data_IF_795278936065
#
_entry.id   IF_795278936065
#
_cell.length_a   1.000
_cell.length_b   1.000
_cell.length_c   1.000
_cell.angle_alpha   90.00
_cell.angle_beta   90.00
_cell.angle_gamma   90.00
#
_symmetry.space_group_name_H-M   'P 1'
#
loop_
_entity.id
_entity.type
_entity.pdbx_description
1 polymer ?
#
# COMPACT_ATOMS: atom_id res chain seq x y z
N UNK A 1 -12.83 -17.25 -3.83
CA UNK A 1 -13.04 -17.29 -5.57
C UNK A 1 -14.46 -16.64 -5.97
N UNK A 2 -15.52 -17.53 -6.03
CA UNK A 2 -16.35 -17.55 -6.36
C UNK A 2 -17.27 -16.19 -6.76
N UNK A 3 -17.01 -15.23 -5.54
CA UNK A 3 -17.51 -13.91 -5.70
C UNK A 3 -16.64 -13.17 -6.67
N UNK A 4 -15.31 -13.56 -6.81
CA UNK A 4 -14.39 -12.57 -7.46
C UNK A 4 -14.53 -12.52 -9.14
N UNK A 5 -14.56 -14.18 -9.64
CA UNK A 5 -14.97 -14.80 -10.98
C UNK A 5 -16.57 -14.11 -11.48
N UNK A 6 -17.57 -13.49 -10.35
CA UNK A 6 -18.87 -12.89 -10.65
C UNK A 6 -18.92 -11.26 -10.38
N UNK A 7 -17.26 -10.87 -10.49
CA UNK A 7 -17.58 -9.36 -10.57
C UNK A 7 -17.87 -8.26 -12.17
N UNK A 8 -18.32 -7.89 -12.22
CA UNK A 8 -19.25 -6.88 -13.46
C UNK A 8 -18.05 -6.47 -14.71
N UNK A 9 -17.25 -6.83 -14.33
CA UNK A 9 -15.72 -6.15 -14.90
C UNK A 9 -15.02 -6.99 -15.87
N UNK A 10 -15.60 -8.62 -15.77
CA UNK A 10 -14.39 -9.45 -16.76
C UNK A 10 -15.49 -9.39 -18.14
N UNK A 11 -14.25 -9.72 -19.20
CA UNK A 11 -15.07 -10.05 -20.58
C UNK A 11 -14.82 -11.10 -20.48
N UNK A 12 -15.77 -11.81 -20.55
CA UNK A 12 -16.01 -13.27 -20.71
C UNK A 12 -15.89 -14.35 -19.38
N UNK A 13 -15.33 -15.24 -19.87
CA UNK A 13 -15.11 -16.68 -18.83
C UNK A 13 -13.63 -15.71 -18.09
N UNK A 14 -13.65 -15.79 -16.67
CA UNK A 14 -12.16 -15.63 -15.76
C UNK A 14 -11.43 -16.85 -15.33
N UNK A 15 -10.13 -16.82 -15.42
CA UNK A 15 -9.70 -17.72 -14.34
C UNK A 15 -9.05 -17.01 -13.37
N UNK A 16 -8.72 -17.89 -12.26
CA UNK A 16 -7.93 -17.04 -11.03
C UNK A 16 -7.03 -18.03 -10.87
N UNK A 17 -5.56 -17.51 -10.41
CA UNK A 17 -4.50 -18.15 -9.86
C UNK A 17 -3.93 -17.24 -8.39
N UNK A 18 -3.62 -17.80 -7.44
CA UNK A 18 -3.15 -17.47 -5.95
C UNK A 18 -2.05 -16.24 -6.51
N UNK A 19 -2.08 -15.38 -5.79
CA UNK A 19 -0.12 -14.58 -6.15
C UNK A 19 -0.29 -15.12 -4.75
N UNK A 20 0.96 -15.43 -4.76
CA UNK A 20 1.72 -14.66 -3.36
C UNK A 20 2.35 -13.25 -2.85
N UNK A 21 2.15 -13.13 -1.87
CA UNK A 21 2.40 -11.90 -1.19
C UNK A 21 1.67 -11.13 -0.48
N UNK A 22 1.70 -10.20 0.15
CA UNK A 22 1.00 -9.39 0.62
C UNK A 22 0.84 -9.93 2.23
N UNK A 23 0.66 -9.53 2.92
CA UNK A 23 0.30 -9.72 4.94
C UNK A 23 -1.07 -9.55 4.81
N UNK A 24 -1.72 -8.79 4.78
CA UNK A 24 -2.96 -7.98 4.95
C UNK A 24 -4.07 -8.57 3.82
N UNK A 25 -3.52 -8.86 2.73
CA UNK A 25 -4.68 -9.28 1.71
C UNK A 25 -4.55 -10.55 1.08
N UNK A 26 -5.76 -11.02 0.26
CA UNK A 26 -5.58 -11.98 -0.40
C UNK A 26 -5.62 -11.44 -2.07
N UNK A 27 -4.29 -12.08 -2.59
CA UNK A 27 -4.38 -11.40 -3.71
C UNK A 27 -4.40 -12.84 -5.11
N UNK A 28 -4.63 -12.26 -5.93
CA UNK A 28 -5.15 -13.14 -7.08
C UNK A 28 -5.00 -12.63 -8.73
N UNK A 29 -3.96 -13.86 -9.10
CA UNK A 29 -4.06 -13.06 -11.02
C UNK A 29 -5.17 -13.62 -11.16
N UNK A 30 -5.79 -12.37 -11.92
CA UNK A 30 -7.21 -13.33 -12.70
C UNK A 30 -6.70 -13.02 -14.28
N UNK A 31 -7.20 -13.43 -15.18
CA UNK A 31 -6.99 -13.66 -16.44
C UNK A 31 -8.72 -13.64 -17.14
N UNK A 32 -8.72 -13.01 -18.03
CA UNK A 32 -10.12 -13.06 -19.27
C UNK A 32 -9.44 -13.09 -20.53
N UNK A 33 -10.79 -12.42 -21.67
CA UNK A 33 -11.11 -12.38 -23.06
C UNK A 33 -9.92 -10.89 -23.44
N UNK A 34 -9.97 -10.09 -22.60
CA UNK A 34 -9.53 -8.83 -22.58
C UNK A 34 -7.76 -8.56 -21.76
N UNK A 35 -7.42 -9.35 -20.95
CA UNK A 35 -6.09 -9.07 -19.95
C UNK A 35 -6.02 -9.75 -18.91
N UNK A 36 -5.15 -9.46 -18.42
CA UNK A 36 -4.29 -9.88 -16.69
C UNK A 36 -4.65 -8.91 -15.93
N UNK A 37 -5.00 -9.35 -14.74
CA UNK A 37 -5.39 -8.61 -13.77
C UNK A 37 -4.88 -8.87 -12.37
N UNK A 38 -4.73 -7.80 -11.40
CA UNK A 38 -4.62 -8.29 -9.96
C UNK A 38 -5.32 -8.10 -9.52
N UNK A 39 -6.24 -8.75 -8.90
CA UNK A 39 -7.15 -8.98 -7.43
C UNK A 39 -6.69 -8.92 -6.61
N UNK A 40 -7.16 -7.91 -5.58
CA UNK A 40 -6.84 -7.54 -4.14
C UNK A 40 -7.80 -7.93 -3.33
N UNK A 41 -8.31 -8.41 -2.38
CA UNK A 41 -9.05 -8.84 -1.63
C UNK A 41 -8.87 -8.38 -0.37
N UNK A 42 -9.51 -7.60 0.59
CA UNK A 42 -9.41 -7.25 1.94
C UNK A 42 -10.42 -5.92 2.96
N UNK A 43 -10.49 -6.25 3.97
CA UNK A 43 -11.74 -5.13 4.30
C UNK A 43 -10.77 -3.83 5.18
N UNK A 44 -11.26 -3.10 6.05
CA UNK A 44 -10.67 -2.02 6.63
C UNK A 44 -9.47 -2.78 7.75
N UNK A 45 -8.64 -2.50 8.50
CA UNK A 45 -7.77 -2.73 9.61
C UNK A 45 -7.90 -1.48 10.28
N UNK A 46 -8.92 -0.87 10.80
CA UNK A 46 -8.70 0.24 11.84
C UNK A 46 -7.79 0.19 12.89
N UNK A 47 -7.42 -1.10 13.22
CA UNK A 47 -6.36 -1.12 14.24
C UNK A 47 -4.60 -0.69 13.56
N UNK A 48 -4.79 -0.79 12.59
CA UNK A 48 -3.70 -0.05 11.47
C UNK A 48 -3.71 0.86 10.75
N UNK A 49 -4.81 1.53 10.79
CA UNK A 49 -5.40 3.09 10.03
C UNK A 49 -5.34 3.12 8.95
N UNK A 50 -5.62 1.59 8.81
CA UNK A 50 -5.69 0.94 6.94
C UNK A 50 -7.68 0.89 6.55
N UNK A 51 -7.56 2.56 5.54
CA UNK A 51 -8.86 2.10 5.13
C UNK A 51 -9.12 2.55 3.64
N UNK A 52 -10.14 1.18 3.51
CA UNK A 52 -10.03 1.04 1.72
C UNK A 52 -10.18 1.85 1.22
N UNK A 53 -11.11 2.57 1.79
CA UNK A 53 -11.88 4.67 0.98
C UNK A 53 -9.89 5.33 0.34
N UNK A 54 -9.26 5.62 1.39
CA UNK A 54 -7.82 5.82 1.64
C UNK A 54 -7.00 5.23 0.56
N UNK A 55 -7.40 4.48 0.52
CA UNK A 55 -5.93 2.99 -0.43
C UNK A 55 -6.47 3.84 -1.88
N UNK A 56 -8.09 3.08 -2.06
CA UNK A 56 -8.93 3.25 -2.96
C UNK A 56 -8.25 5.07 -4.44
N UNK A 57 -8.85 5.67 -3.29
CA UNK A 57 -8.32 6.93 -3.69
C UNK A 57 -6.68 6.99 -4.10
N UNK A 58 -5.85 7.25 -2.91
CA UNK A 58 -4.30 6.96 -2.95
C UNK A 58 -4.12 6.09 -4.24
N UNK A 59 -4.87 4.93 -4.56
CA UNK A 59 -4.45 4.56 -6.13
C UNK A 59 -4.75 4.90 -7.10
N UNK A 60 -5.49 5.52 -7.21
CA UNK A 60 -6.10 6.74 -8.46
C UNK A 60 -5.35 7.69 -8.74
N UNK A 61 -4.89 8.19 -7.74
CA UNK A 61 -3.75 9.62 -7.44
C UNK A 61 -2.68 9.06 -8.29
N UNK A 62 -2.04 7.63 -7.55
CA UNK A 62 -0.89 7.15 -7.94
C UNK A 62 -0.72 6.78 -9.63
N UNK A 63 -1.95 5.99 -10.18
CA UNK A 63 -2.09 5.86 -11.53
C UNK A 63 -2.25 7.10 -12.32
N UNK A 64 -2.93 7.75 -11.89
CA UNK A 64 -2.90 9.37 -12.39
C UNK A 64 -1.52 10.41 -12.47
N UNK A 65 -0.53 9.90 -11.80
CA UNK A 65 1.15 10.21 -11.07
C UNK A 65 1.94 9.23 -12.02
N UNK A 66 1.35 8.40 -12.91
CA UNK A 66 1.78 7.29 -13.54
C UNK A 66 3.48 6.58 -12.60
N UNK A 67 2.73 6.33 -11.32
CA UNK A 67 3.62 5.63 -10.71
C UNK A 67 3.12 4.02 -10.17
N UNK A 68 1.68 4.16 -9.89
CA UNK A 68 0.81 3.22 -9.75
C UNK A 68 -0.21 2.27 -11.17
N UNK A 69 -0.49 0.99 -10.90
CA UNK A 69 -1.03 0.38 -11.98
C UNK A 69 -2.45 0.73 -11.66
N UNK A 70 -3.29 0.75 -12.87
CA UNK A 70 -4.56 1.39 -13.27
C UNK A 70 -5.58 0.68 -12.05
N UNK A 71 -6.77 1.43 -11.85
CA UNK A 71 -7.44 0.81 -10.96
C UNK A 71 -8.71 0.25 -11.99
N UNK A 72 -9.53 -1.28 -12.49
CA UNK A 72 -10.45 -1.36 -13.71
C UNK A 72 -11.75 -1.67 -12.47
N UNK A 73 -11.75 -2.00 -11.40
CA UNK A 73 -12.71 -1.89 -11.12
C UNK A 73 -12.74 -1.86 -9.47
N UNK A 74 -13.60 -1.51 -8.45
CA UNK A 74 -13.09 -1.46 -7.26
C UNK A 74 -14.82 -1.76 -6.28
N UNK A 75 -14.95 -1.85 -5.22
CA UNK A 75 -15.92 -2.52 -4.56
C UNK A 75 -15.50 -2.24 -3.28
N UNK A 76 -16.19 -2.09 -1.95
CA UNK A 76 -15.31 -2.20 -0.69
C UNK A 76 -14.79 -3.16 -0.52
N UNK A 77 -14.64 -4.28 -0.73
CA UNK A 77 -13.88 -5.61 -0.55
C UNK A 77 -12.99 -6.11 -1.33
N UNK A 78 -13.16 -5.44 -2.66
CA UNK A 78 -12.14 -6.07 -3.81
C UNK A 78 -11.89 -4.60 -4.62
N UNK A 79 -10.60 -4.87 -4.57
CA UNK A 79 -9.85 -4.08 -6.14
C UNK A 79 -9.42 -4.56 -7.19
N UNK A 80 -9.66 -4.68 -8.58
CA UNK A 80 -8.76 -5.16 -9.78
C UNK A 80 -8.05 -3.66 -9.92
N UNK A 81 -6.89 -4.54 -9.82
CA UNK A 81 -5.99 -3.58 -10.89
C UNK A 81 -5.68 -4.07 -11.69
N UNK A 82 -4.64 -3.25 -13.01
CA UNK A 82 -4.06 -3.62 -14.33
C UNK A 82 -2.66 -4.45 -13.63
N UNK A 83 -2.46 -6.08 -14.28
CA UNK A 83 -1.49 -6.89 -14.06
C UNK A 83 -0.17 -5.72 -14.39
N UNK A 84 0.95 -5.86 -13.56
CA UNK A 84 2.24 -5.53 -14.59
C UNK A 84 3.11 -6.86 -14.43
N UNK A 85 3.51 -7.07 -15.98
CA UNK A 85 3.95 -8.09 -16.36
C UNK A 85 5.88 -7.56 -15.78
N UNK A 86 6.09 -7.87 -14.19
CA UNK A 86 6.92 -6.91 -13.71
C UNK A 86 8.15 -8.39 -12.69
N UNK A 87 9.08 -7.55 -12.40
CA UNK A 87 10.13 -8.57 -11.23
C UNK A 87 9.68 -7.67 -10.00
N UNK A 88 9.44 -8.61 -9.26
CA UNK A 88 9.09 -7.78 -7.99
C UNK A 88 10.13 -7.90 -7.22
N UNK A 89 10.59 -6.52 -6.27
CA UNK A 89 12.30 -6.26 -6.00
C UNK A 89 12.30 -7.12 -4.56
N UNK A 90 13.41 -8.03 -4.63
CA UNK A 90 13.92 -7.93 -3.25
C UNK A 90 14.53 -7.29 -2.48
N UNK A 91 15.48 -7.73 -1.08
CA UNK A 91 16.20 -6.80 -0.52
C UNK A 91 17.81 -6.72 -1.31
N UNK A 92 17.97 -7.35 -2.20
CA UNK A 92 19.38 -7.28 -2.79
C UNK A 92 18.98 -6.54 -4.12
N UNK A 93 17.91 -6.44 -4.90
CA UNK A 93 17.59 -5.89 -5.85
C UNK A 93 18.03 -4.45 -5.48
N UNK A 94 17.36 -4.23 -4.37
CA UNK A 94 16.96 -2.56 -3.92
C UNK A 94 18.64 -1.95 -3.36
N UNK A 95 19.81 -3.21 -3.31
CA UNK A 95 20.73 -2.52 -2.98
C UNK A 95 22.23 -2.29 -3.76
N UNK A 96 21.41 -3.25 -5.13
CA UNK A 96 22.14 -2.42 -6.05
C UNK A 96 22.54 -1.22 -6.62
N UNK A 97 23.27 -1.01 -6.75
CA UNK A 97 23.57 0.42 -6.88
C UNK A 97 23.09 1.68 -7.54
N UNK A 98 22.61 0.83 -9.04
CA UNK A 98 22.07 1.36 -9.96
C UNK A 98 20.75 1.27 -9.75
N UNK A 99 19.86 0.71 -8.85
CA UNK A 99 18.51 0.48 -8.24
C UNK A 99 18.02 1.99 -7.78
N UNK A 100 18.77 2.26 -6.83
CA UNK A 100 18.94 2.92 -5.19
C UNK A 100 18.77 4.69 -6.26
N UNK A 101 19.02 5.08 -7.92
CA UNK A 101 18.23 5.95 -8.32
C UNK A 101 17.07 6.14 -8.70
N UNK A 102 16.83 5.06 -9.29
CA UNK A 102 15.21 4.89 -9.99
C UNK A 102 14.25 4.46 -9.00
N UNK A 103 14.60 4.07 -7.61
CA UNK A 103 13.72 4.36 -6.68
C UNK A 103 13.43 5.49 -5.95
N UNK A 104 14.57 6.39 -5.57
CA UNK A 104 14.21 7.76 -5.11
C UNK A 104 13.34 8.50 -6.59
N UNK A 105 13.48 8.27 -7.53
CA UNK A 105 12.86 9.13 -8.38
C UNK A 105 11.78 8.77 -8.58
N UNK A 106 11.10 7.14 -8.31
CA UNK A 106 9.66 6.92 -8.09
C UNK A 106 9.14 7.71 -6.77
N UNK A 107 9.79 7.30 -6.11
CA UNK A 107 9.32 8.25 -4.36
C UNK A 107 9.16 9.08 -4.42
N UNK A 108 9.80 10.73 -5.37
CA UNK A 108 9.77 11.87 -5.59
C UNK A 108 8.26 12.00 -6.59
N UNK A 109 8.49 10.99 -7.71
CA UNK A 109 7.04 11.00 -8.22
C UNK A 109 5.60 10.94 -7.38
N UNK A 110 6.45 10.15 -6.84
CA UNK A 110 4.87 9.71 -5.32
C UNK A 110 4.66 11.20 -4.90
N UNK A 111 5.73 11.61 -4.08
CA UNK A 111 5.57 12.57 -2.86
C UNK A 111 4.77 14.20 -3.92
N UNK A 112 5.37 14.62 -5.02
CA UNK A 112 4.89 15.37 -5.86
C UNK A 112 3.93 15.58 -6.61
N UNK A 113 3.89 14.18 -7.49
CA UNK A 113 3.06 14.25 -8.47
C UNK A 113 1.53 13.40 -8.32
N UNK A 114 1.58 12.83 -6.95
CA UNK A 114 0.37 11.77 -7.05
C UNK A 114 -0.52 12.89 -6.01
N UNK A 115 -0.32 13.91 -5.26
CA UNK A 115 -0.91 14.36 -4.44
C UNK A 115 -1.96 15.62 -5.28
N UNK A 116 -1.34 16.27 -6.69
CA UNK A 116 -2.13 16.74 -7.80
C UNK A 116 -3.51 16.09 -7.86
N UNK A 117 -3.49 14.74 -7.83
CA UNK A 117 -4.66 13.94 -8.15
C UNK A 117 -5.41 13.51 -7.18
N UNK A 118 -4.96 13.75 -6.11
CA UNK A 118 -6.28 13.31 -4.75
C UNK A 118 -7.20 13.51 -5.34
N UNK A 119 -8.08 13.23 -4.35
CA UNK A 119 -9.35 13.49 -3.77
C UNK A 119 -10.20 13.05 -3.34
N UNK A 120 -10.97 13.81 -2.46
CA UNK A 120 -11.67 13.75 -1.34
C UNK A 120 -10.56 13.41 0.11
N UNK A 121 -10.97 13.30 1.21
CA UNK A 121 -10.38 12.94 2.25
C UNK A 121 -9.24 12.36 2.25
N UNK A 122 -8.24 12.94 2.96
CA UNK A 122 -7.24 12.46 3.12
C UNK A 122 -6.44 11.94 4.86
N UNK A 123 -6.28 10.60 4.83
CA UNK A 123 -6.00 10.10 6.03
C UNK A 123 -4.37 10.72 6.25
N UNK A 124 -3.72 11.23 7.05
CA UNK A 124 -2.62 11.03 7.66
C UNK A 124 -1.86 10.34 8.86
N UNK A 125 -0.91 9.95 7.47
CA UNK A 125 0.06 8.68 8.48
C UNK A 125 0.91 9.35 9.64
N UNK A 126 0.49 9.63 10.66
CA UNK A 126 0.97 9.67 11.73
C UNK A 126 1.51 8.85 12.14
N UNK A 127 2.79 7.85 12.42
CA UNK A 127 3.14 7.45 12.96
C UNK A 127 3.70 7.00 14.24
N UNK A 128 3.49 8.46 15.00
CA UNK A 128 3.86 8.48 16.57
C UNK A 128 2.45 8.27 17.16
N UNK A 129 1.40 8.89 15.95
CA UNK A 129 0.11 8.53 16.91
C UNK A 129 -0.63 6.87 16.84
N UNK A 130 0.24 5.97 15.54
CA UNK A 130 -0.15 4.93 15.56
C UNK A 130 0.22 4.40 16.55
N UNK A 131 1.35 4.38 16.66
CA UNK A 131 2.19 3.68 18.38
C UNK A 131 1.70 4.45 19.41
N UNK A 132 1.06 5.36 19.58
CA UNK A 132 -0.14 5.77 21.03
C UNK A 132 -1.45 4.95 20.21
N UNK A 133 -1.76 4.77 19.64
CA UNK A 133 -2.85 3.94 19.61
C UNK A 133 -2.38 2.51 19.67
N UNK A 134 -1.33 1.72 18.88
CA UNK A 134 -1.39 0.79 19.89
C UNK A 134 -1.18 0.04 20.67
N UNK A 135 -0.61 1.58 21.70
CA UNK A 135 -0.19 1.35 23.14
C UNK A 135 -1.80 1.28 24.03
N UNK A 136 -2.35 2.13 23.82
CA UNK A 136 -4.16 2.16 24.11
C UNK A 136 -4.50 0.85 23.89
N UNK A 137 -4.73 0.50 22.86
CA UNK A 137 -5.17 -0.59 21.87
C UNK A 137 -4.45 -1.85 23.39
N UNK A 138 -3.07 -2.27 23.66
CA UNK A 138 -2.36 -3.82 24.16
C UNK A 138 -2.88 -3.50 25.69
N UNK A 139 -3.22 -1.58 26.07
CA UNK A 139 -3.09 -1.47 27.45
C UNK A 139 -4.74 -1.84 28.02
N UNK A 140 -5.84 -1.83 27.19
CA UNK A 140 -7.08 -2.09 27.07
C UNK A 140 -7.39 -3.59 27.22
N UNK A 141 -6.77 -4.06 26.08
CA UNK A 141 -6.41 -5.95 26.67
C UNK A 141 -5.58 -6.43 26.96
N UNK A 142 -4.99 -5.62 28.18
CA UNK A 142 -4.64 -6.39 29.28
C UNK A 142 -3.09 -7.55 28.91
N UNK A 143 -2.60 -6.45 27.61
CA UNK A 143 -1.59 -7.08 27.09
C UNK A 143 -0.41 -7.66 28.11
N UNK A 144 0.53 -9.24 27.69
CA UNK A 144 1.56 -9.46 28.64
C UNK A 144 2.62 -8.26 28.50
N UNK A 145 2.32 -7.67 27.58
CA UNK A 145 3.71 -6.53 27.45
C UNK A 145 3.31 -5.08 28.30
N UNK A 146 2.23 -5.21 28.61
CA UNK A 146 1.99 -3.75 29.32
C UNK A 146 2.72 -2.84 30.56
N UNK A 147 3.82 -3.51 31.02
CA UNK A 147 4.78 -2.88 31.66
C UNK A 147 5.37 -2.11 30.62
N UNK A 148 6.19 -2.63 29.34
CA UNK A 148 6.33 -2.15 28.17
C UNK A 148 5.95 -0.78 27.71
N UNK A 149 4.87 -0.05 28.00
CA UNK A 149 3.94 0.40 26.92
C UNK A 149 4.32 1.51 26.90
N UNK A 150 4.30 2.44 28.38
CA UNK A 150 4.90 3.48 28.73
C UNK A 150 6.29 4.35 28.34
N UNK A 151 6.91 2.98 28.36
CA UNK A 151 8.46 3.28 27.91
C UNK A 151 8.61 3.61 26.40
N UNK A 152 7.97 2.88 25.55
CA UNK A 152 7.84 2.64 23.81
C UNK A 152 7.02 3.86 23.89
N UNK A 153 5.71 4.06 24.40
CA UNK A 153 5.09 5.62 23.90
C UNK A 153 5.91 6.87 23.83
N UNK A 154 6.65 6.85 25.23
CA UNK A 154 7.50 7.97 25.78
C UNK A 154 8.62 8.25 24.95
N UNK A 155 9.09 6.77 24.38
CA UNK A 155 10.25 7.08 23.24
C UNK A 155 9.74 7.40 22.25
N UNK A 156 8.77 6.90 21.33
CA UNK A 156 7.86 7.88 20.11
C UNK A 156 7.38 9.19 20.76
N UNK A 157 7.35 9.17 21.37
CA UNK A 157 6.47 10.89 21.58
C UNK A 157 8.22 12.00 21.59
N UNK A 158 9.40 11.45 22.09
CA UNK A 158 10.71 11.52 21.75
C UNK A 158 11.11 12.05 20.63
N UNK A 159 11.28 11.07 20.01
CA UNK A 159 11.23 10.94 18.35
C UNK A 159 10.84 12.00 17.64
N UNK A 160 9.43 12.00 17.95
CA UNK A 160 8.34 13.20 16.98
C UNK A 160 8.75 14.50 17.22
N UNK A 161 9.27 14.78 18.78
CA UNK A 161 9.76 15.84 19.04
C UNK A 161 11.10 16.48 18.16
N UNK A 162 11.95 15.00 18.24
CA UNK A 162 13.42 15.41 18.00
C UNK A 162 13.65 15.30 16.18
N UNK A 163 12.19 14.66 15.29
CA UNK A 163 12.55 13.96 14.10
C UNK A 163 11.97 15.37 13.23
N UNK A 164 11.75 16.87 13.82
CA UNK A 164 11.21 17.93 13.50
C UNK A 164 12.63 18.84 12.73
N UNK A 165 12.14 19.60 11.56
CA UNK A 165 10.72 19.95 11.21
C UNK A 165 10.45 18.86 10.18
N UNK A 166 9.52 18.47 9.68
CA UNK A 166 8.91 17.96 8.73
C UNK A 166 7.63 18.43 7.54
N UNK A 167 8.27 18.18 6.59
CA UNK A 167 6.82 18.60 5.64
C UNK A 167 5.95 17.97 5.19
N UNK A 168 4.72 17.92 5.21
CA UNK A 168 3.70 17.33 4.52
C UNK A 168 3.72 16.69 3.29
N UNK A 169 3.69 14.85 3.48
CA UNK A 169 4.30 14.75 1.38
C UNK A 169 2.67 13.73 1.79
N UNK A 170 2.58 13.12 0.42
CA UNK A 170 1.92 12.48 0.10
C UNK A 170 2.70 10.74 0.12
N UNK A 171 3.13 10.08 1.05
CA UNK A 171 3.85 8.86 1.41
C UNK A 171 3.06 7.44 0.73
N UNK A 172 3.83 6.69 0.56
CA UNK A 172 3.80 5.21 0.26
C UNK A 172 3.06 4.95 1.74
N UNK A 173 3.94 5.32 2.53
CA UNK A 173 4.10 4.66 4.02
C UNK A 173 4.29 3.35 4.14
N UNK A 174 4.33 2.31 3.45
CA UNK A 174 4.71 1.47 3.25
C UNK A 174 5.98 0.60 2.33
N UNK A 175 7.42 1.47 2.54
CA UNK A 175 7.75 1.31 1.48
C UNK A 175 8.99 -0.06 1.61
N UNK A 176 8.46 -1.32 1.15
CA UNK A 176 9.35 -2.59 1.16
C UNK A 176 9.90 -3.21 0.09
N UNK A 177 10.83 -3.86 -0.30
CA UNK A 177 11.36 -4.19 -1.55
C UNK A 177 10.07 -5.00 -2.01
N UNK A 178 9.49 -5.45 -1.84
CA UNK A 178 8.06 -6.31 -1.97
C UNK A 178 7.28 -5.37 -2.77
N UNK A 179 7.29 -4.05 -2.73
CA UNK A 179 5.75 -3.34 -2.91
C UNK A 179 6.65 -2.22 -4.45
N UNK A 180 7.93 -1.98 -4.55
CA UNK A 180 8.44 -1.69 -6.22
C UNK A 180 8.17 -3.31 -7.11
N UNK A 181 8.38 -2.94 -7.96
CA UNK A 181 7.86 -3.74 -9.06
C UNK A 181 8.56 -2.86 -10.60
N UNK A 182 9.57 -4.03 -10.78
CA UNK A 182 10.41 -3.59 -11.82
C UNK A 182 10.08 -4.27 -13.30
N UNK A 183 9.15 -3.17 -14.53
CA UNK A 183 9.12 -3.76 -15.40
C UNK A 183 9.90 -4.42 -16.57
N UNK A 184 11.04 -3.43 -16.58
CA UNK A 184 12.40 -4.12 -17.07
C UNK A 184 12.86 -2.20 -17.37
N UNK A 185 11.47 -1.44 -17.92
CA UNK A 185 11.54 0.33 -18.30
C UNK A 185 11.38 1.14 -17.15
N UNK A 186 10.27 0.85 -16.20
CA UNK A 186 9.99 2.03 -15.04
C UNK A 186 9.40 1.14 -14.27
N UNK A 187 9.88 1.72 -12.90
CA UNK A 187 9.39 1.12 -11.30
C UNK A 187 7.97 1.38 -11.45
N UNK A 188 7.48 0.58 -10.53
CA UNK A 188 6.02 0.84 -9.67
C UNK A 188 5.95 0.47 -8.30
N UNK A 189 4.87 1.38 -7.76
CA UNK A 189 4.48 1.29 -6.47
C UNK A 189 3.15 0.26 -6.63
N UNK A 190 2.81 -0.51 -5.81
CA UNK A 190 1.57 -1.69 -5.26
C UNK A 190 1.15 -1.74 -4.01
#
# INVERSE_FOLDING_TARGET
MRRIMALPCWTGEVTLSPLEGGITNLNYLAEDAAGRYAVRVGSDIPEHHVMRFNELSAMHAAYAAGVAPAVKYAEPSVTVLDFVDSHTLTAEDVRAPEMLPRIVDLVKRCHRDAPKHLRGPALIFWVFHVIRDYGATLAERQSPHGPLIDELVSLGNSLEEAAGPFDMVFGHNDLLAANLLDDGTRLWLI
#
